data_IF_135491495937
#
_entry.id   IF_135491495937
#
_cell.length_a   1.000
_cell.length_b   1.000
_cell.length_c   1.000
_cell.angle_alpha   90.00
_cell.angle_beta   90.00
_cell.angle_gamma   90.00
#
_symmetry.space_group_name_H-M   'P 1'
#
loop_
_entity.id
_entity.type
_entity.pdbx_description
1 polymer ?
#
# COMPACT_ATOMS: atom_id res chain seq x y z
N UNK A 1 -48.99 -7.80 -10.18
CA UNK A 1 -49.35 -6.92 -10.75
C UNK A 1 -48.04 -7.13 -11.52
N UNK A 2 -46.58 -6.68 -11.17
CA UNK A 2 -45.35 -6.61 -11.91
C UNK A 2 -45.12 -8.41 -12.73
N UNK A 3 -45.56 -9.09 -12.17
CA UNK A 3 -45.34 -10.48 -13.15
C UNK A 3 -46.43 -10.93 -13.84
N UNK A 4 -47.58 -10.24 -13.54
CA UNK A 4 -49.30 -10.85 -13.77
C UNK A 4 -49.85 -10.24 -15.00
N UNK A 5 -49.05 -9.06 -15.30
CA UNK A 5 -49.64 -7.87 -16.23
C UNK A 5 -51.10 -7.72 -16.02
N UNK A 6 -51.83 -7.55 -14.81
CA UNK A 6 -52.64 -7.75 -13.96
C UNK A 6 -53.08 -5.80 -13.58
N UNK A 7 -53.46 -5.10 -13.95
CA UNK A 7 -53.99 -3.83 -13.45
C UNK A 7 -54.63 -4.06 -11.68
N UNK A 8 -53.85 -3.71 -10.91
CA UNK A 8 -54.56 -3.41 -9.61
C UNK A 8 -54.01 -2.22 -8.90
N UNK A 9 -54.83 -1.87 -8.51
CA UNK A 9 -55.14 0.05 -8.19
C UNK A 9 -54.43 -0.28 -6.23
N UNK A 10 -53.36 0.21 -6.11
CA UNK A 10 -52.85 0.48 -5.11
C UNK A 10 -52.71 2.05 -4.53
N UNK A 11 -52.48 2.53 -3.17
CA UNK A 11 -52.42 3.36 -2.89
C UNK A 11 -51.29 4.01 -3.03
N UNK A 12 -50.82 5.24 -2.81
CA UNK A 12 -49.69 5.79 -2.39
C UNK A 12 -48.74 5.05 -1.68
N UNK A 13 -49.36 5.02 -0.12
CA UNK A 13 -48.65 4.40 0.70
C UNK A 13 -48.17 2.54 0.54
N UNK A 14 -49.30 1.91 -0.02
CA UNK A 14 -48.91 0.45 -0.76
C UNK A 14 -47.74 0.48 -1.62
N UNK A 15 -47.47 1.54 -2.71
CA UNK A 15 -46.48 1.65 -3.79
C UNK A 15 -45.54 1.87 -2.96
N UNK A 16 -45.39 2.77 -1.79
CA UNK A 16 -44.24 3.11 -1.08
C UNK A 16 -43.17 1.66 -0.63
N UNK A 17 -44.13 0.77 0.43
CA UNK A 17 -43.61 0.11 0.86
C UNK A 17 -43.39 -1.01 -0.11
N UNK A 18 -44.32 -1.21 -0.97
CA UNK A 18 -43.47 -2.60 -2.04
C UNK A 18 -42.57 -1.74 -3.03
N UNK A 19 -41.79 -0.20 -3.08
CA UNK A 19 -40.56 -0.10 -3.61
C UNK A 19 -39.64 0.08 -3.15
N UNK A 20 -39.88 0.08 -1.28
CA UNK A 20 -38.72 0.15 0.01
C UNK A 20 -38.28 -1.12 -0.46
N UNK A 21 -39.63 -2.32 -0.07
CA UNK A 21 -39.27 -3.63 -0.04
C UNK A 21 -38.22 -4.25 -1.12
N UNK A 22 -38.35 -3.34 -2.04
CA UNK A 22 -37.28 -4.16 -3.60
C UNK A 22 -36.27 -3.46 -3.90
N UNK A 23 -35.69 -2.29 -2.75
CA UNK A 23 -34.57 -1.61 -2.90
C UNK A 23 -33.64 -1.92 -2.08
N UNK A 24 -34.43 -2.43 -0.64
CA UNK A 24 -33.51 -3.38 0.57
C UNK A 24 -33.41 -4.45 -0.34
N UNK A 25 -34.06 -5.40 -1.07
CA UNK A 25 -33.96 -6.79 -1.70
C UNK A 25 -32.65 -6.40 -2.50
N UNK A 26 -31.72 -5.43 -3.04
CA UNK A 26 -31.33 -4.57 -4.25
C UNK A 26 -32.15 -4.61 -5.48
N UNK A 27 -33.36 -5.27 -5.52
CA UNK A 27 -34.09 -5.26 -7.01
C UNK A 27 -34.46 -3.94 -7.39
N UNK A 28 -33.44 -3.33 -8.11
CA UNK A 28 -33.85 -2.18 -8.28
C UNK A 28 -34.67 -2.16 -9.78
N UNK A 29 -34.75 -3.14 -10.56
CA UNK A 29 -35.10 -3.05 -11.87
C UNK A 29 -36.84 -3.46 -11.29
N UNK A 30 -37.04 -4.17 -10.44
CA UNK A 30 -38.69 -3.69 -10.12
C UNK A 30 -39.21 -3.00 -9.04
N UNK A 31 -38.36 -2.25 -8.75
CA UNK A 31 -38.20 -0.62 -7.60
C UNK A 31 -38.81 0.18 -9.10
N UNK A 32 -38.27 0.41 -9.97
CA UNK A 32 -38.49 1.05 -11.30
C UNK A 32 -39.93 0.72 -11.70
N UNK A 33 -40.16 -0.35 -11.82
CA UNK A 33 -41.13 -0.85 -12.33
C UNK A 33 -42.55 -0.53 -11.55
N UNK A 34 -42.43 -0.36 -10.47
CA UNK A 34 -43.04 0.18 -9.26
C UNK A 34 -43.60 1.24 -8.92
N UNK A 35 -42.33 2.04 -9.22
CA UNK A 35 -42.29 3.51 -9.02
C UNK A 35 -43.24 4.49 -10.10
N UNK A 36 -42.93 3.48 -11.49
CA UNK A 36 -43.67 4.06 -12.91
C UNK A 36 -44.98 3.61 -12.50
N UNK A 37 -45.28 2.51 -12.11
CA UNK A 37 -46.68 2.02 -11.70
C UNK A 37 -47.76 3.06 -10.80
N UNK A 38 -46.84 2.96 -9.59
CA UNK A 38 -46.92 3.91 -8.81
C UNK A 38 -47.84 5.57 -9.20
N UNK A 39 -46.71 6.36 -9.84
CA UNK A 39 -46.49 7.64 -10.51
C UNK A 39 -47.98 7.67 -11.79
N UNK A 40 -47.97 6.45 -12.67
CA UNK A 40 -49.32 6.39 -13.24
C UNK A 40 -50.62 6.59 -12.85
N UNK A 41 -50.27 5.86 -11.40
CA UNK A 41 -51.67 6.48 -10.93
C UNK A 41 -52.37 7.19 -9.73
N UNK A 42 -50.22 7.80 -9.21
CA UNK A 42 -50.53 8.77 -8.30
C UNK A 42 -49.49 9.95 -8.92
N UNK A 43 -49.98 10.50 -9.49
CA UNK A 43 -48.91 11.68 -10.34
C UNK A 43 -48.22 12.68 -9.81
N UNK A 44 -49.27 13.30 -8.82
CA UNK A 44 -49.21 14.38 -7.71
C UNK A 44 -48.46 13.74 -6.45
N UNK A 45 -48.20 12.73 -6.10
CA UNK A 45 -47.49 11.62 -4.75
C UNK A 45 -46.28 12.56 -4.97
N UNK A 46 -45.57 13.37 -3.64
CA UNK A 46 -44.26 13.52 -3.49
C UNK A 46 -43.56 12.68 -3.06
N UNK A 47 -44.05 11.58 -2.23
CA UNK A 47 -43.23 10.32 -2.20
C UNK A 47 -43.13 9.47 -3.16
N UNK A 48 -43.38 9.05 -3.93
CA UNK A 48 -43.28 8.38 -4.93
C UNK A 48 -42.30 9.07 -6.21
N UNK A 49 -42.15 10.34 -6.43
CA UNK A 49 -41.27 10.90 -7.30
C UNK A 49 -39.74 11.21 -6.58
N UNK A 50 -39.96 11.17 -5.21
CA UNK A 50 -38.82 11.42 -4.07
C UNK A 50 -37.93 9.45 -4.43
N UNK A 51 -38.73 8.35 -4.23
CA UNK A 51 -38.28 7.47 -4.83
C UNK A 51 -38.01 7.22 -5.55
N UNK A 52 -38.25 7.87 -7.00
CA UNK A 52 -37.63 8.16 -8.37
C UNK A 52 -36.69 8.71 -8.25
N UNK A 53 -36.23 9.54 -7.85
CA UNK A 53 -35.47 10.36 -7.77
C UNK A 53 -34.25 9.76 -7.26
N UNK A 54 -34.35 8.93 -5.87
CA UNK A 54 -33.27 7.82 -5.64
C UNK A 54 -32.85 7.07 -6.58
N UNK A 55 -33.92 6.39 -7.11
CA UNK A 55 -33.28 5.64 -8.26
C UNK A 55 -32.73 6.38 -9.39
N UNK A 56 -32.97 7.01 -9.74
CA UNK A 56 -31.98 7.85 -10.86
C UNK A 56 -30.87 8.47 -10.35
N UNK A 57 -30.49 8.75 -9.12
CA UNK A 57 -29.56 9.20 -8.38
C UNK A 57 -28.55 7.64 -8.17
N UNK A 58 -29.08 6.47 -7.87
CA UNK A 58 -28.53 5.42 -7.93
C UNK A 58 -27.92 5.02 -9.34
N UNK A 59 -29.17 5.11 -10.57
CA UNK A 59 -28.66 5.16 -12.04
C UNK A 59 -27.58 6.03 -12.35
N UNK A 60 -27.02 6.94 -11.53
CA UNK A 60 -26.15 7.91 -12.15
C UNK A 60 -26.26 8.95 -13.07
N UNK A 61 -28.05 8.89 -13.11
CA UNK A 61 -28.86 9.72 -14.09
C UNK A 61 -28.90 11.28 -13.49
N UNK A 62 -28.36 11.69 -13.29
CA UNK A 62 -28.47 12.67 -12.32
C UNK A 62 -28.92 14.14 -12.86
N UNK A 63 -29.03 14.48 -14.67
CA UNK A 63 -29.55 15.34 -14.70
C UNK A 63 -31.40 15.31 -14.56
N UNK A 64 -31.44 13.78 -14.89
CA UNK A 64 -33.19 13.32 -14.58
C UNK A 64 -33.65 13.86 -13.26
N UNK A 65 -32.40 13.63 -12.28
CA UNK A 65 -32.73 13.40 -11.00
C UNK A 65 -33.09 14.88 -10.85
N UNK A 66 -31.95 15.87 -10.97
CA UNK A 66 -32.18 17.62 -10.61
C UNK A 66 -33.40 18.24 -11.53
N UNK A 67 -34.02 17.53 -12.45
CA UNK A 67 -35.02 17.84 -13.23
C UNK A 67 -36.04 18.05 -12.35
N UNK A 68 -36.14 16.77 -11.85
CA UNK A 68 -36.94 16.26 -10.79
C UNK A 68 -37.66 16.44 -9.35
N UNK A 69 -36.67 16.75 -8.93
CA UNK A 69 -36.08 17.58 -7.30
C UNK A 69 -36.51 18.99 -7.86
N UNK A 70 -36.65 20.05 -8.88
CA UNK A 70 -36.90 21.27 -9.22
C UNK A 70 -38.29 20.93 -9.36
N UNK A 71 -38.71 20.27 -10.07
CA UNK A 71 -40.27 20.07 -9.96
C UNK A 71 -40.72 20.10 -8.76
N UNK A 72 -40.19 18.64 -7.95
CA UNK A 72 -40.71 19.27 -6.44
C UNK A 72 -40.42 20.39 -5.19
N UNK A 73 -39.14 21.04 -5.49
CA UNK A 73 -39.13 21.70 -4.98
C UNK A 73 -39.73 23.03 -5.03
N UNK A 74 -40.92 23.15 -6.51
CA UNK A 74 -41.56 24.13 -6.48
C UNK A 74 -43.24 23.85 -5.73
N UNK A 75 -43.54 22.53 -5.19
CA UNK A 75 -44.42 22.19 -4.75
C UNK A 75 -44.28 22.07 -3.03
N UNK A 76 -42.96 21.83 -2.41
CA UNK A 76 -43.13 21.88 -1.53
C UNK A 76 -41.43 21.91 -1.13
N UNK A 77 -40.99 23.54 -0.83
CA UNK A 77 -39.08 23.99 -0.97
C UNK A 77 -38.84 23.50 0.39
N UNK A 78 -39.35 22.81 1.46
CA UNK A 78 -38.52 22.46 2.73
C UNK A 78 -39.36 21.17 3.02
N UNK A 79 -39.29 20.15 2.01
CA UNK A 79 -39.36 18.86 2.65
C UNK A 79 -37.79 18.33 2.78
N UNK A 80 -37.97 18.03 3.74
CA UNK A 80 -36.74 17.37 4.39
C UNK A 80 -36.06 16.20 3.61
N UNK A 81 -36.37 15.46 2.82
CA UNK A 81 -36.22 14.50 2.33
C UNK A 81 -35.78 14.87 1.06
N UNK A 82 -36.19 15.72 0.28
CA UNK A 82 -36.04 16.36 -1.04
C UNK A 82 -34.38 16.95 -1.11
N UNK A 83 -34.58 17.68 0.27
CA UNK A 83 -33.37 18.50 0.52
C UNK A 83 -32.17 17.58 0.71
N UNK A 84 -32.34 16.26 1.02
CA UNK A 84 -31.54 15.60 1.50
C UNK A 84 -30.86 14.98 -0.05
N UNK A 85 -31.85 14.57 -0.80
CA UNK A 85 -31.50 14.24 -1.83
C UNK A 85 -30.93 15.05 -3.12
N UNK A 86 -31.39 16.30 -3.00
CA UNK A 86 -30.85 17.63 -3.61
C UNK A 86 -29.04 17.37 -3.17
N UNK A 87 -28.98 17.76 -1.79
CA UNK A 87 -27.61 17.24 -1.47
C UNK A 87 -26.41 16.09 -1.81
N UNK A 88 -27.14 15.40 -1.74
CA UNK A 88 -26.52 14.37 -2.65
C UNK A 88 -26.11 14.42 -4.02
N UNK A 89 -27.37 14.66 -5.07
CA UNK A 89 -26.91 15.44 -6.31
C UNK A 89 -26.00 16.09 -6.01
N UNK A 90 -25.91 17.48 -5.42
CA UNK A 90 -24.81 18.15 -5.63
C UNK A 90 -23.39 17.96 -5.46
N UNK A 91 -23.47 16.92 -4.42
CA UNK A 91 -22.01 16.18 -3.40
C UNK A 91 -21.86 15.34 -4.92
N UNK A 92 -22.33 14.76 -5.75
CA UNK A 92 -22.08 13.90 -6.96
C UNK A 92 -21.87 14.95 -8.08
N UNK A 93 -21.93 15.83 -7.89
CA UNK A 93 -21.35 16.58 -9.12
C UNK A 93 -20.41 17.86 -8.70
N UNK A 94 -19.77 17.34 -7.44
CA UNK A 94 -18.73 17.97 -7.10
C UNK A 94 -19.06 19.66 -6.77
N UNK A 95 -20.57 19.38 -6.02
CA UNK A 95 -20.78 20.86 -5.50
C UNK A 95 -20.69 21.12 -3.69
N UNK A 96 -19.82 20.64 -3.44
CA UNK A 96 -19.80 19.93 -2.11
C UNK A 96 -20.37 21.15 -1.06
N UNK A 97 -19.69 22.84 -1.17
CA UNK A 97 -20.19 23.79 -0.37
C UNK A 97 -21.77 23.95 -0.74
N UNK A 98 -22.39 23.73 -1.85
CA UNK A 98 -23.52 24.10 -1.60
C UNK A 98 -24.43 22.73 -1.31
N UNK A 99 -23.63 21.73 -1.06
CA UNK A 99 -25.26 20.72 -0.89
C UNK A 99 -24.54 20.73 1.15
N UNK A 100 -23.32 20.99 1.80
CA UNK A 100 -23.26 21.93 2.78
C UNK A 100 -24.81 22.81 3.54
N UNK A 101 -24.35 23.66 2.46
CA UNK A 101 -25.62 24.88 2.67
C UNK A 101 -26.76 24.25 2.60
N UNK A 102 -27.38 23.22 1.90
CA UNK A 102 -28.82 22.56 1.67
C UNK A 102 -29.25 21.53 3.02
N UNK A 103 -27.89 20.78 3.25
CA UNK A 103 -27.85 20.12 4.61
C UNK A 103 -27.93 20.86 6.12
N UNK A 104 -27.74 22.35 5.79
CA UNK A 104 -27.44 23.22 6.98
C UNK A 104 -28.96 23.86 7.56
N UNK A 105 -29.70 23.59 6.29
CA UNK A 105 -31.06 24.10 6.35
C UNK A 105 -31.68 23.03 6.72
N UNK A 106 -31.53 21.96 6.47
CA UNK A 106 -31.98 20.93 7.59
C UNK A 106 -31.62 20.76 9.35
N UNK A 107 -30.47 20.97 9.60
CA UNK A 107 -30.23 21.08 10.61
C UNK A 107 -31.02 22.40 11.32
N UNK A 108 -31.41 23.13 10.46
CA UNK A 108 -32.30 24.66 11.27
C UNK A 108 -33.85 23.52 12.05
N UNK A 109 -34.05 23.11 11.40
CA UNK A 109 -35.63 22.61 11.93
C UNK A 109 -35.78 21.20 12.02
N UNK A 110 -34.92 20.23 11.82
CA UNK A 110 -34.66 18.84 12.32
C UNK A 110 -34.74 18.35 14.34
N UNK A 111 -35.11 17.76 14.35
CA UNK A 111 -35.66 17.07 15.64
C UNK A 111 -34.72 15.34 15.90
N UNK A 112 -34.30 15.32 14.31
CA UNK A 112 -33.38 14.13 14.36
C UNK A 112 -32.17 14.90 13.64
N UNK A 113 -30.74 15.33 13.97
CA UNK A 113 -29.53 15.89 12.88
C UNK A 113 -28.51 14.71 12.62
N UNK A 114 -28.51 13.45 13.66
CA UNK A 114 -27.60 12.87 13.58
C UNK A 114 -27.03 12.91 12.13
N UNK A 115 -27.67 12.04 11.32
CA UNK A 115 -27.95 11.13 9.70
C UNK A 115 -27.34 12.84 9.36
N UNK A 116 -27.81 13.74 9.49
CA UNK A 116 -27.38 15.36 8.70
C UNK A 116 -26.26 15.63 9.06
N UNK A 117 -25.77 15.53 10.11
CA UNK A 117 -23.97 16.26 10.90
C UNK A 117 -23.40 14.57 10.25
N UNK A 118 -23.40 13.51 10.13
CA UNK A 118 -22.70 12.73 9.24
C UNK A 118 -22.41 12.82 8.07
N UNK A 119 -23.54 13.81 7.05
CA UNK A 119 -23.89 13.89 5.59
C UNK A 119 -22.78 15.55 5.61
N UNK A 120 -22.96 15.93 6.62
CA UNK A 120 -21.95 17.54 6.54
C UNK A 120 -20.92 17.31 6.36
N UNK A 121 -20.24 16.27 7.79
CA UNK A 121 -18.90 15.55 7.85
C UNK A 121 -18.47 14.89 6.73
N UNK A 122 -18.70 14.55 6.18
CA UNK A 122 -18.35 13.83 4.78
C UNK A 122 -18.42 15.18 3.54
N UNK A 123 -18.99 15.55 3.48
CA UNK A 123 -18.87 16.78 2.40
C UNK A 123 -17.46 18.03 2.79
N UNK A 124 -17.18 18.16 4.30
CA UNK A 124 -16.45 18.61 4.98
C UNK A 124 -15.18 17.84 4.27
N UNK A 125 -14.79 16.53 4.38
CA UNK A 125 -13.91 15.74 4.22
C UNK A 125 -13.61 15.83 2.85
N UNK A 126 -14.14 15.74 1.80
CA UNK A 126 -14.49 16.08 0.07
C UNK A 126 -13.64 17.83 0.24
N UNK A 127 -13.76 18.40 1.11
CA UNK A 127 -13.53 19.90 0.65
C UNK A 127 -11.71 20.18 1.43
N UNK A 128 -11.51 18.82 2.15
CA UNK A 128 -10.41 18.57 2.86
C UNK A 128 -10.29 19.42 4.29
N UNK A 129 -11.12 20.18 4.74
CA UNK A 129 -11.70 20.34 5.85
C UNK A 129 -11.19 20.23 7.05
N UNK A 130 -10.64 19.02 6.88
CA UNK A 130 -11.05 18.10 8.43
C UNK A 130 -11.16 18.64 10.27
N UNK A 131 -11.25 20.18 9.94
CA UNK A 131 -11.58 20.52 11.09
C UNK A 131 -13.06 20.53 11.29
N UNK A 132 -14.01 21.65 10.49
CA UNK A 132 -15.16 21.29 10.68
C UNK A 132 -15.75 19.87 10.47
N UNK A 133 -15.38 19.13 9.61
CA UNK A 133 -15.59 18.05 9.37
C UNK A 133 -15.31 16.85 10.60
N UNK A 134 -14.41 16.70 11.48
CA UNK A 134 -14.07 16.29 12.78
C UNK A 134 -15.81 16.84 13.99
N UNK A 135 -15.32 18.36 14.08
CA UNK A 135 -17.05 18.70 14.82
C UNK A 135 -18.17 18.24 14.06
N UNK A 136 -18.47 17.99 12.78
CA UNK A 136 -19.78 17.14 12.54
C UNK A 136 -19.68 16.00 13.04
N UNK A 137 -19.19 14.78 12.66
CA UNK A 137 -18.98 13.69 13.32
C UNK A 137 -18.69 13.59 15.05
N UNK A 138 -18.09 14.54 15.40
CA UNK A 138 -17.96 14.72 17.20
C UNK A 138 -19.15 14.79 17.63
N UNK A 139 -20.60 15.42 17.19
CA UNK A 139 -21.69 15.50 17.54
C UNK A 139 -22.74 14.46 17.19
N UNK A 140 -22.49 13.60 16.07
CA UNK A 140 -23.13 12.11 16.00
C UNK A 140 -22.17 11.36 17.34
N UNK A 141 -21.27 11.29 17.80
CA UNK A 141 -20.89 10.85 18.74
C UNK A 141 -20.70 11.14 19.97
N UNK A 142 -21.45 12.60 20.21
CA UNK A 142 -22.15 12.76 21.70
C UNK A 142 -23.89 12.71 21.81
N UNK A 143 -24.44 12.16 20.38
CA UNK A 143 -25.73 11.47 20.57
C UNK A 143 -25.69 10.17 20.74
N UNK A 144 -24.73 9.92 20.27
CA UNK A 144 -24.66 8.05 19.94
C UNK A 144 -23.34 7.73 20.41
N UNK A 145 -22.72 7.81 21.34
CA UNK A 145 -21.54 7.31 21.55
C UNK A 145 -21.10 5.74 20.75
N UNK A 146 -22.16 4.72 20.97
CA UNK A 146 -22.02 3.68 19.88
C UNK A 146 -21.61 3.75 18.67
N UNK A 147 -21.38 4.89 17.72
CA UNK A 147 -21.04 5.31 16.75
C UNK A 147 -19.97 5.18 16.11
N UNK A 148 -19.77 4.10 16.14
CA UNK A 148 -18.42 3.69 15.45
C UNK A 148 -17.59 4.27 14.24
N UNK A 149 -18.62 4.78 13.58
CA UNK A 149 -18.46 5.48 12.04
C UNK A 149 -18.00 6.55 12.16
N UNK A 150 -18.88 7.45 13.16
CA UNK A 150 -18.13 8.43 13.45
C UNK A 150 -16.93 8.84 13.91
N UNK A 151 -16.54 7.88 14.63
CA UNK A 151 -15.39 7.83 15.23
C UNK A 151 -14.07 7.64 14.69
N UNK A 152 -14.11 6.38 13.72
CA UNK A 152 -13.26 5.99 12.87
C UNK A 152 -12.86 7.63 12.14
N UNK A 153 -14.19 8.16 11.31
CA UNK A 153 -13.91 9.75 10.91
C UNK A 153 -13.20 11.06 11.72
N UNK A 154 -13.62 10.64 12.96
CA UNK A 154 -12.59 11.80 13.63
C UNK A 154 -11.29 11.71 13.89
N UNK A 155 -11.17 10.03 13.99
CA UNK A 155 -10.00 10.22 13.73
C UNK A 155 -9.21 9.89 12.64
N UNK A 156 -9.54 9.64 11.48
CA UNK A 156 -8.96 9.52 10.32
C UNK A 156 -8.99 11.08 10.30
N UNK A 157 -9.41 12.37 10.32
CA UNK A 157 -9.24 13.62 10.04
C UNK A 157 -7.75 14.55 11.00
N UNK A 158 -7.88 13.43 11.98
CA UNK A 158 -6.68 13.88 13.14
C UNK A 158 -5.22 13.06 11.89
N UNK A 159 -5.17 12.02 11.40
CA UNK A 159 -4.39 11.58 11.07
C UNK A 159 -4.37 12.24 9.67
N UNK A 160 -5.20 12.57 8.66
CA UNK A 160 -4.93 13.48 7.82
C UNK A 160 -4.24 14.64 8.00
N UNK A 161 -4.08 15.79 8.99
CA UNK A 161 -3.57 16.80 9.88
C UNK A 161 -2.39 16.26 10.36
N UNK A 162 -1.71 15.25 10.54
CA UNK A 162 -1.00 14.81 11.22
C UNK A 162 -0.84 15.01 12.49
N UNK A 163 -1.87 15.21 13.36
CA UNK A 163 -2.30 15.49 14.79
C UNK A 163 -2.24 14.66 15.48
N UNK A 164 -1.60 13.80 15.80
CA UNK A 164 -1.96 12.70 16.46
C UNK A 164 -1.77 12.63 18.10
N UNK A 165 -1.11 13.84 18.70
CA UNK A 165 -1.22 13.97 19.83
C UNK A 165 -2.75 14.68 20.38
N UNK A 166 -3.12 15.07 19.56
CA UNK A 166 -4.41 15.81 19.99
C UNK A 166 -5.52 14.47 19.67
N UNK A 167 -5.51 13.74 18.53
CA UNK A 167 -5.99 12.38 18.59
C UNK A 167 -5.75 11.38 19.65
N UNK A 168 -5.16 11.35 20.77
CA UNK A 168 -4.56 10.96 21.64
C UNK A 168 -5.81 11.34 23.02
N UNK A 169 -5.34 12.89 23.33
CA UNK A 169 -6.05 13.80 23.92
C UNK A 169 -7.72 13.35 24.00
N UNK A 170 -7.98 13.31 22.24
CA UNK A 170 -9.19 12.84 22.07
C UNK A 170 -9.75 11.90 22.95
N UNK A 171 -9.72 10.83 21.86
CA UNK A 171 -9.78 9.49 22.58
C UNK A 171 -9.62 8.59 23.70
N UNK A 172 -8.69 9.57 24.49
CA UNK A 172 -8.41 9.19 25.97
C UNK A 172 -9.46 9.90 26.51
N UNK A 173 -9.87 11.26 26.48
CA UNK A 173 -11.30 11.67 26.77
C UNK A 173 -12.48 11.31 26.45
N UNK A 174 -12.87 10.59 25.34
CA UNK A 174 -13.50 9.52 25.21
C UNK A 174 -13.90 8.24 25.57
N UNK A 175 -12.82 7.61 25.78
CA UNK A 175 -12.36 6.68 26.72
C UNK A 175 -12.62 6.46 28.31
N UNK A 176 -12.65 7.98 28.76
CA UNK A 176 -12.61 8.28 29.87
C UNK A 176 -14.60 8.20 30.21
N UNK A 177 -14.95 8.66 29.65
CA UNK A 177 -16.11 8.17 29.37
C UNK A 177 -17.40 6.79 29.02
N UNK A 178 -16.31 5.68 27.91
CA UNK A 178 -16.87 4.91 27.40
C UNK A 178 -15.76 4.26 27.80
N UNK A 179 -15.19 3.54 28.88
CA UNK A 179 -14.24 2.35 29.28
C UNK A 179 -13.96 1.01 28.03
N UNK A 180 -15.07 1.16 28.01
CA UNK A 180 -15.50 -0.56 27.42
C UNK A 180 -15.89 -0.80 25.80
N UNK A 181 -15.44 0.40 25.32
CA UNK A 181 -15.52 0.63 23.83
C UNK A 181 -13.81 0.14 22.80
N UNK A 182 -13.95 -0.90 22.75
CA UNK A 182 -12.69 -1.43 22.25
C UNK A 182 -12.04 -0.81 20.56
N UNK A 183 -13.01 -0.44 19.98
CA UNK A 183 -12.70 0.27 18.91
C UNK A 183 -11.84 1.70 19.16
N UNK A 184 -12.20 2.44 20.58
CA UNK A 184 -11.59 3.24 20.94
C UNK A 184 -10.11 3.25 21.79
N UNK A 185 -9.68 2.27 22.13
CA UNK A 185 -8.94 1.84 22.68
C UNK A 185 -7.73 1.54 21.60
N UNK A 186 -8.26 0.65 20.59
CA UNK A 186 -7.55 0.18 19.10
C UNK A 186 -7.41 1.28 18.52
N UNK A 187 -7.53 2.42 18.55
CA UNK A 187 -7.55 3.71 17.60
C UNK A 187 -6.71 4.36 18.72
N UNK A 188 -6.35 4.23 19.64
CA UNK A 188 -5.82 5.03 20.62
C UNK A 188 -4.21 4.20 20.81
N UNK A 189 -3.96 3.25 20.57
CA UNK A 189 -2.94 2.39 20.44
C UNK A 189 -2.42 2.36 18.71
N UNK A 190 -3.21 2.59 17.93
CA UNK A 190 -2.42 3.09 16.52
C UNK A 190 -2.14 4.61 16.45
N UNK A 191 -2.35 5.50 17.01
CA UNK A 191 -2.13 7.33 17.43
C UNK A 191 -0.72 6.65 17.76
N UNK A 192 -0.53 5.58 19.43
CA UNK A 192 0.44 5.67 20.08
C UNK A 192 1.51 5.10 19.38
N UNK A 193 1.52 3.73 18.12
CA UNK A 193 1.93 3.39 17.37
C UNK A 193 2.62 4.16 16.32
N UNK A 194 2.05 5.01 15.89
CA UNK A 194 2.66 6.36 14.68
C UNK A 194 3.39 6.87 15.14
N UNK A 195 3.56 7.56 16.51
CA UNK A 195 4.22 8.05 17.35
C UNK A 195 5.42 7.53 17.90
N UNK A 196 5.75 6.21 17.60
CA UNK A 196 6.88 5.43 18.40
C UNK A 196 6.67 5.10 19.57
N UNK A 197 5.23 5.49 20.26
CA UNK A 197 5.35 4.75 21.54
C UNK A 197 4.53 3.67 22.05
N UNK A 198 5.83 2.75 21.55
CA UNK A 198 5.14 1.38 21.37
C UNK A 198 4.86 0.38 22.78
N UNK A 199 5.22 0.91 23.89
CA UNK A 199 4.63 0.59 25.24
C UNK A 199 3.55 1.01 25.40
N UNK A 200 3.15 2.30 25.34
CA UNK A 200 1.85 3.05 25.02
C UNK A 200 0.76 2.52 24.90
N UNK A 201 0.78 2.30 22.80
CA UNK A 201 0.37 1.45 21.56
C UNK A 201 -0.25 -0.19 22.74
N UNK A 202 1.06 -1.02 22.76
CA UNK A 202 0.53 -2.01 23.46
C UNK A 202 -0.35 -1.95 24.40
N UNK A 203 -0.26 -1.31 25.50
CA UNK A 203 -1.23 -1.45 26.58
C UNK A 203 -2.48 -0.78 25.97
N UNK A 204 -2.45 -0.06 25.04
CA UNK A 204 -4.40 0.55 24.71
C UNK A 204 -4.84 -0.82 23.81
N UNK A 205 -3.66 -1.65 23.12
CA UNK A 205 -3.75 -2.80 22.53
C UNK A 205 -4.46 -3.76 23.36
N UNK A 206 -4.09 -4.22 24.15
CA UNK A 206 -4.05 -4.69 25.48
C UNK A 206 -5.49 -4.61 26.21
N UNK A 207 -5.89 -3.62 26.14
CA UNK A 207 -7.17 -3.21 26.62
C UNK A 207 -8.16 -3.58 25.17
N UNK A 208 -8.00 -3.14 24.64
CA UNK A 208 -8.75 -3.42 22.88
C UNK A 208 -9.42 -4.61 23.42
N UNK A 209 -8.27 -5.90 23.32
CA UNK A 209 -8.38 -7.30 23.08
C UNK A 209 -8.89 -8.17 24.24
N UNK A 210 -9.25 -7.54 25.46
CA UNK A 210 -9.65 -7.49 26.49
C UNK A 210 -10.94 -7.42 26.67
N UNK A 211 -11.18 -6.42 26.12
CA UNK A 211 -12.87 -5.83 26.31
C UNK A 211 -13.43 -6.94 25.08
N UNK A 212 -12.90 -7.09 23.79
CA UNK A 212 -13.44 -8.28 23.20
C UNK A 212 -12.75 -9.32 22.37
N UNK A 213 -12.27 -10.64 23.18
CA UNK A 213 -11.84 -11.40 22.42
C UNK A 213 -11.29 -12.00 20.95
N UNK A 214 -12.36 -11.47 20.48
CA UNK A 214 -13.18 -11.82 19.02
C UNK A 214 -12.34 -10.95 18.36
N UNK A 215 -11.81 -9.68 18.16
CA UNK A 215 -11.61 -8.24 17.93
C UNK A 215 -10.15 -8.34 17.02
N UNK A 216 -10.12 -9.22 15.82
CA UNK A 216 -9.21 -9.75 15.51
C UNK A 216 -7.84 -8.65 15.43
N UNK A 217 -8.49 -7.15 14.22
CA UNK A 217 -7.82 -5.65 14.00
C UNK A 217 -6.77 -5.87 15.59
N UNK A 218 -7.38 -5.79 16.71
CA UNK A 218 -6.69 -5.88 17.66
C UNK A 218 -5.46 -6.84 18.18
N UNK A 219 -5.75 -7.65 17.85
CA UNK A 219 -4.31 -8.74 17.80
C UNK A 219 -3.02 -8.60 16.66
N UNK A 220 -4.03 -8.02 16.14
CA UNK A 220 -2.66 -7.73 14.70
C UNK A 220 -1.85 -7.01 15.17
N UNK A 221 -2.60 -5.59 15.51
CA UNK A 221 -1.73 -4.41 15.61
C UNK A 221 -0.69 -4.28 17.02
N UNK A 222 -1.34 -5.55 17.97
CA UNK A 222 -0.47 -5.84 18.96
C UNK A 222 0.49 -6.77 18.56
N UNK A 223 0.25 -7.40 17.93
CA UNK A 223 1.68 -8.46 17.19
C UNK A 223 2.67 -7.61 16.52
N UNK A 224 2.18 -6.73 15.61
CA UNK A 224 2.97 -5.69 15.15
C UNK A 224 3.60 -5.28 15.86
N UNK A 225 2.98 -4.36 17.39
CA UNK A 225 4.14 -4.14 18.11
C UNK A 225 4.95 -4.34 19.02
N UNK A 226 4.34 -5.65 19.23
CA UNK A 226 5.52 -6.61 19.68
C UNK A 226 6.89 -6.71 18.87
N UNK A 227 6.73 -7.00 17.86
CA UNK A 227 7.54 -7.06 17.03
C UNK A 227 8.23 -5.86 17.06
N UNK A 228 7.83 -4.29 17.04
CA UNK A 228 8.83 -3.60 17.16
C UNK A 228 9.80 -3.36 18.58
N UNK A 229 8.65 -4.11 19.26
CA UNK A 229 9.61 -4.31 20.51
C UNK A 229 10.40 -5.23 20.69
N UNK A 230 10.71 -5.60 19.56
CA UNK A 230 11.60 -7.12 19.33
C UNK A 230 11.15 -8.39 20.26
N UNK A 231 9.69 -8.54 20.81
CA UNK A 231 9.06 -9.48 21.45
C UNK A 231 8.49 -10.77 20.65
N UNK A 232 9.44 -11.05 19.76
CA UNK A 232 8.57 -11.94 18.80
C UNK A 232 7.86 -13.31 18.76
N UNK A 233 8.47 -13.99 20.29
CA UNK A 233 7.48 -15.07 20.88
C UNK A 233 5.85 -14.39 21.23
N UNK A 234 5.83 -13.47 21.86
CA UNK A 234 4.52 -13.02 21.62
C UNK A 234 3.77 -12.61 20.92
N UNK A 235 4.61 -11.96 19.98
CA UNK A 235 4.02 -11.66 18.76
C UNK A 235 3.34 -12.72 18.11
N UNK A 236 4.30 -13.97 17.84
CA UNK A 236 3.88 -15.08 17.04
C UNK A 236 2.64 -15.59 17.96
N UNK A 237 2.42 -15.60 18.92
CA UNK A 237 1.04 -15.80 20.08
C UNK A 237 0.02 -15.33 19.51
N UNK A 238 0.10 -14.14 19.33
CA UNK A 238 -0.77 -13.16 19.09
C UNK A 238 -1.63 -13.43 17.55
N UNK A 239 -0.34 -13.36 16.93
CA UNK A 239 -0.88 -13.74 15.10
C UNK A 239 -1.60 -15.32 14.99
N UNK A 240 -1.13 -16.24 16.13
CA UNK A 240 -1.58 -17.42 15.66
C UNK A 240 -3.10 -17.17 16.24
N UNK A 241 -3.63 -16.67 17.51
CA UNK A 241 -4.98 -16.33 17.74
C UNK A 241 -5.65 -15.71 16.54
N UNK A 242 -5.09 -14.28 15.67
CA UNK A 242 -5.95 -14.17 14.41
C UNK A 242 -6.46 -15.60 13.84
N UNK A 243 -5.29 -16.31 13.52
CA UNK A 243 -5.51 -17.59 12.76
C UNK A 243 -6.48 -18.70 13.32
N UNK A 244 -7.17 -18.64 14.55
CA UNK A 244 -8.42 -19.22 15.05
C UNK A 244 -9.37 -18.69 15.33
N UNK A 245 -9.33 -17.16 15.05
CA UNK A 245 -10.70 -16.50 15.21
C UNK A 245 -11.33 -16.46 13.34
N UNK A 246 -10.40 -16.36 12.80
CA UNK A 246 -10.69 -15.74 10.91
C UNK A 246 -10.08 -17.13 10.51
N UNK A 247 -10.49 -16.78 8.96
CA UNK A 247 -9.56 -17.61 8.12
C UNK A 247 -8.46 -17.24 7.83
N UNK A 248 -7.48 -18.53 7.58
CA UNK A 248 -6.01 -18.35 7.32
C UNK A 248 -5.79 -16.98 6.68
N UNK A 249 -4.89 -16.06 6.46
CA UNK A 249 -4.36 -14.99 5.53
C UNK A 249 -2.53 -15.30 5.30
N UNK A 250 -2.68 -15.26 3.70
CA UNK A 250 -1.36 -15.29 3.82
C UNK A 250 -0.07 -14.60 4.37
N UNK A 251 -0.52 -13.06 4.52
CA UNK A 251 0.16 -11.93 5.51
C UNK A 251 0.47 -12.67 6.79
N UNK A 252 -0.72 -13.01 7.73
CA UNK A 252 -0.40 -13.49 8.91
C UNK A 252 0.52 -14.42 9.10
N UNK A 253 0.43 -15.81 7.65
CA UNK A 253 1.75 -16.58 8.15
C UNK A 253 2.78 -15.93 7.51
N UNK A 254 3.24 -15.01 6.41
CA UNK A 254 4.57 -14.18 6.56
C UNK A 254 4.96 -13.46 7.56
N UNK A 255 4.43 -12.90 8.22
CA UNK A 255 4.25 -12.01 9.71
C UNK A 255 4.87 -13.24 11.12
N UNK A 256 4.35 -14.51 11.23
CA UNK A 256 4.75 -15.37 11.82
C UNK A 256 5.80 -16.08 11.37
N UNK A 257 7.06 -16.52 10.13
CA UNK A 257 7.94 -16.76 9.48
C UNK A 257 8.59 -15.46 10.03
N UNK A 258 8.42 -14.28 9.92
CA UNK A 258 9.40 -13.33 9.61
C UNK A 258 9.84 -13.38 11.04
N UNK A 259 8.80 -13.30 11.97
CA UNK A 259 9.16 -13.54 13.34
C UNK A 259 10.29 -14.97 13.87
N UNK A 260 9.81 -15.91 13.51
CA UNK A 260 10.63 -17.03 13.83
C UNK A 260 11.95 -16.88 13.16
N UNK A 261 12.03 -16.33 12.00
CA UNK A 261 13.26 -15.96 11.01
C UNK A 261 14.30 -14.69 12.17
N UNK A 262 13.78 -13.97 12.96
CA UNK A 262 14.22 -13.07 13.89
C UNK A 262 14.67 -13.70 14.92
N UNK A 263 13.92 -15.10 15.40
CA UNK A 263 14.34 -15.78 16.83
C UNK A 263 16.01 -16.81 16.12
N UNK A 264 15.85 -17.19 14.69
CA UNK A 264 17.05 -17.59 14.07
C UNK A 264 16.36 -19.08 14.21
N UNK A 265 14.98 -19.63 14.37
CA UNK A 265 14.42 -20.76 14.03
C UNK A 265 14.16 -20.86 12.48
N UNK A 266 15.14 -21.23 11.79
CA UNK A 266 14.81 -21.30 10.22
C UNK A 266 14.40 -22.15 9.61
N UNK A 267 13.10 -23.64 10.74
CA UNK A 267 12.79 -24.33 10.28
C UNK A 267 11.46 -23.95 10.35
N UNK A 268 11.32 -23.63 11.21
CA UNK A 268 9.59 -22.87 11.02
C UNK A 268 9.42 -21.79 10.64
N UNK A 269 10.47 -20.84 10.02
CA UNK A 269 10.20 -19.45 9.41
C UNK A 269 10.07 -20.34 8.06
N UNK A 270 10.87 -21.28 7.15
CA UNK A 270 10.31 -22.25 6.63
C UNK A 270 9.36 -22.93 5.86
N UNK A 271 8.92 -23.47 6.98
CA UNK A 271 7.13 -23.62 7.57
C UNK A 271 6.51 -22.75 7.25
N UNK A 272 6.45 -21.61 7.76
CA UNK A 272 5.56 -20.59 7.65
C UNK A 272 5.33 -19.78 6.26
N UNK A 273 6.41 -19.55 5.48
CA UNK A 273 6.43 -18.88 4.50
C UNK A 273 6.12 -20.01 3.34
N UNK A 274 6.20 -21.69 3.70
CA UNK A 274 5.40 -22.64 2.62
C UNK A 274 4.06 -22.27 2.74
N UNK A 275 3.54 -21.95 4.01
CA UNK A 275 1.96 -22.06 4.26
C UNK A 275 1.08 -20.51 3.80
N UNK A 276 2.16 -19.54 3.63
CA UNK A 276 2.03 -18.41 3.14
C UNK A 276 1.95 -18.15 1.66
N UNK A 277 2.82 -19.30 0.67
CA UNK A 277 2.55 -19.23 -0.81
C UNK A 277 1.86 -20.20 -0.91
N UNK A 278 1.53 -21.23 -0.01
CA UNK A 278 0.03 -22.23 -0.41
C UNK A 278 -0.79 -21.12 -0.68
N UNK A 279 -1.28 -20.52 0.72
CA UNK A 279 -2.83 -19.54 0.59
C UNK A 279 -3.08 -18.62 -0.38
N UNK A 280 -1.69 -18.35 -0.61
CA UNK A 280 -1.62 -17.15 -1.77
C UNK A 280 -0.32 -17.24 -2.83
N UNK A 281 -0.60 -17.98 -3.51
CA UNK A 281 0.55 -18.89 -4.55
C UNK A 281 1.23 -17.54 -5.29
N UNK A 282 0.23 -15.90 -5.70
CA UNK A 282 0.67 -15.09 -6.30
C UNK A 282 1.31 -14.09 -5.12
N UNK A 283 1.73 -14.36 -4.11
CA UNK A 283 2.27 -13.54 -3.23
C UNK A 283 3.30 -13.52 -3.23
N UNK A 284 4.27 -12.65 -4.22
CA UNK A 284 5.77 -12.71 -4.77
C UNK A 284 6.36 -12.92 -3.45
N UNK A 285 5.99 -11.63 -2.61
CA UNK A 285 6.85 -11.37 -1.36
C UNK A 285 7.46 -12.80 -0.54
N UNK A 286 6.44 -13.98 -0.65
CA UNK A 286 6.95 -14.86 0.32
C UNK A 286 7.97 -15.83 -0.46
N UNK A 287 7.55 -15.66 -2.01
CA UNK A 287 8.61 -16.30 -2.72
C UNK A 287 10.01 -15.80 -2.35
N UNK A 288 9.96 -14.25 -2.24
CA UNK A 288 11.19 -14.39 -2.29
C UNK A 288 12.15 -14.02 -0.76
N UNK A 289 10.86 -14.72 0.17
CA UNK A 289 11.54 -14.69 1.80
C UNK A 289 11.93 -15.99 1.74
N UNK A 290 11.63 -16.88 1.16
CA UNK A 290 11.73 -18.25 0.72
C UNK A 290 13.49 -18.34 0.21
N UNK A 291 13.04 -17.74 -0.64
CA UNK A 291 14.89 -17.47 -1.61
C UNK A 291 16.20 -17.11 -0.66
N UNK A 292 15.31 -15.71 0.23
CA UNK A 292 16.39 -15.29 0.94
C UNK A 292 17.12 -16.11 2.15
N UNK A 293 16.00 -16.65 2.93
CA UNK A 293 16.75 -17.66 3.61
C UNK A 293 17.16 -18.90 3.44
N UNK A 294 16.65 -19.57 1.77
CA UNK A 294 17.88 -21.01 1.74
C UNK A 294 18.86 -20.13 0.79
N UNK A 295 19.10 -18.83 0.94
CA UNK A 295 20.62 -18.24 0.49
C UNK A 295 21.05 -17.94 1.68
N UNK A 296 20.46 -18.04 2.66
CA UNK A 296 21.31 -17.77 4.06
C UNK A 296 21.77 -19.03 4.67
N UNK A 297 20.96 -20.37 4.29
CA UNK A 297 21.39 -21.61 4.55
C UNK A 297 22.38 -22.29 3.16
N UNK A 298 22.71 -21.34 2.22
CA UNK A 298 24.07 -21.89 1.72
C UNK A 298 23.39 -22.77 0.34
N UNK A 299 21.75 -23.22 0.72
CA UNK A 299 21.40 -23.92 -0.39
C UNK A 299 20.78 -23.50 -1.67
N UNK A 300 21.85 -22.83 -2.58
CA UNK A 300 21.12 -22.03 -3.43
C UNK A 300 20.51 -22.52 -4.80
N UNK A 301 20.44 -23.67 -4.56
CA UNK A 301 19.42 -24.89 -5.71
C UNK A 301 18.34 -24.65 -5.87
N UNK A 302 17.86 -24.79 -3.88
CA UNK A 302 16.58 -24.31 -3.78
C UNK A 302 16.04 -22.74 -3.46
N UNK A 303 16.84 -22.53 -3.46
CA UNK A 303 16.99 -20.70 -3.53
C UNK A 303 16.55 -20.39 -5.04
N UNK A 304 17.45 -20.76 -6.04
CA UNK A 304 17.36 -20.61 -7.45
C UNK A 304 15.74 -21.08 -7.69
N UNK A 305 15.42 -22.19 -7.01
CA UNK A 305 13.82 -22.55 -7.36
C UNK A 305 13.00 -21.95 -6.83
N UNK A 306 13.04 -21.34 -5.61
CA UNK A 306 12.08 -20.20 -5.16
C UNK A 306 12.05 -18.87 -6.24
N UNK A 307 13.44 -18.23 -6.35
CA UNK A 307 13.49 -17.14 -7.07
C UNK A 307 12.76 -17.10 -8.40
N UNK A 308 12.63 -18.21 -9.05
CA UNK A 308 12.18 -18.26 -10.41
C UNK A 308 10.52 -18.12 -10.17
N UNK A 309 10.01 -18.86 -9.15
CA UNK A 309 8.65 -18.76 -8.77
C UNK A 309 7.74 -17.23 -8.68
N UNK A 310 9.23 -16.12 -7.83
CA UNK A 310 8.87 -14.92 -7.62
C UNK A 310 8.99 -14.01 -9.28
N UNK A 311 9.65 -13.98 -9.83
CA UNK A 311 9.68 -13.85 -11.59
C UNK A 311 8.82 -14.65 -12.09
N UNK A 312 8.15 -15.73 -11.82
CA UNK A 312 7.08 -16.24 -12.46
C UNK A 312 5.97 -14.77 -12.25
N UNK A 313 5.99 -14.52 -11.73
CA UNK A 313 4.59 -13.60 -10.93
C UNK A 313 5.42 -11.94 -11.36
N UNK A 314 6.01 -11.87 -11.41
CA UNK A 314 6.55 -10.19 -11.49
C UNK A 314 8.22 -10.21 -12.30
N UNK A 315 7.93 -10.49 -13.42
CA UNK A 315 9.02 -10.07 -13.94
C UNK A 315 9.76 -8.54 -14.30
N UNK A 316 8.74 -8.07 -13.71
CA UNK A 316 9.48 -6.46 -14.42
C UNK A 316 10.22 -6.11 -12.91
N UNK A 317 9.93 -6.94 -12.12
CA UNK A 317 11.14 -6.40 -10.49
C UNK A 317 12.72 -6.53 -10.83
N UNK A 318 13.22 -5.41 -11.06
CA UNK A 318 15.00 -5.53 -10.92
C UNK A 318 15.44 -6.44 -10.24
N UNK A 319 15.16 -6.27 -8.94
CA UNK A 319 15.41 -6.54 -7.25
C UNK A 319 15.11 -8.02 -7.37
N UNK A 320 14.62 -9.00 -8.29
CA UNK A 320 14.39 -10.41 -8.46
C UNK A 320 15.24 -11.13 -9.68
N UNK A 321 15.71 -10.07 -10.27
CA UNK A 321 16.42 -10.25 -11.18
C UNK A 321 17.96 -10.29 -10.97
N UNK A 322 18.03 -9.39 -10.18
CA UNK A 322 19.42 -9.18 -9.18
C UNK A 322 19.99 -10.75 -8.62
N UNK A 323 18.09 -10.93 -7.74
CA UNK A 323 18.83 -12.18 -7.12
C UNK A 323 18.75 -13.40 -7.74
N UNK A 324 18.15 -13.47 -8.83
CA UNK A 324 18.58 -14.70 -9.46
C UNK A 324 19.96 -14.66 -10.18
N UNK A 325 20.76 -13.28 -10.64
CA UNK A 325 21.86 -13.29 -11.00
C UNK A 325 22.79 -13.76 -9.60
N UNK A 326 22.81 -13.42 -8.75
CA UNK A 326 23.56 -13.68 -7.37
C UNK A 326 23.84 -15.30 -7.45
N UNK A 327 22.54 -15.73 -6.88
CA UNK A 327 22.14 -16.94 -6.99
C UNK A 327 22.82 -17.84 -7.83
N UNK A 328 22.64 -17.83 -9.31
CA UNK A 328 23.43 -18.18 -10.45
C UNK A 328 24.84 -18.00 -9.97
N UNK A 329 25.16 -16.68 -9.75
CA UNK A 329 26.80 -17.04 -9.60
C UNK A 329 27.73 -18.00 -8.60
N UNK A 330 26.53 -17.92 -7.52
CA UNK A 330 27.07 -19.15 -6.43
C UNK A 330 26.37 -20.15 -6.61
N UNK A 331 26.53 -20.37 -8.20
CA UNK A 331 25.86 -21.66 -8.60
C UNK A 331 26.83 -22.19 -10.12
N UNK A 332 27.62 -21.00 -10.34
CA UNK A 332 28.85 -21.44 -11.38
C UNK A 332 27.69 -21.30 -12.58
N UNK A 333 26.58 -20.42 -12.44
CA UNK A 333 25.82 -20.47 -13.58
C UNK A 333 25.61 -19.56 -14.54
N UNK A 334 27.57 -18.73 -14.97
CA UNK A 334 27.50 -17.38 -15.45
C UNK A 334 27.02 -16.87 -16.56
N UNK A 335 26.22 -17.84 -17.28
CA UNK A 335 25.82 -17.54 -18.49
C UNK A 335 23.78 -16.62 -18.19
N UNK A 336 23.78 -17.75 -17.42
CA UNK A 336 22.50 -17.14 -16.83
C UNK A 336 22.12 -16.12 -16.20
N UNK A 337 23.51 -15.82 -15.41
CA UNK A 337 23.93 -14.70 -14.22
C UNK A 337 23.93 -13.36 -15.45
N UNK A 338 24.95 -13.40 -16.73
CA UNK A 338 24.73 -12.52 -17.35
C UNK A 338 23.66 -11.89 -17.73
N UNK A 339 22.82 -13.07 -18.55
CA UNK A 339 21.31 -12.53 -18.94
C UNK A 339 20.42 -11.87 -17.77
N UNK A 340 20.58 -11.89 -16.82
CA UNK A 340 19.97 -11.89 -15.71
C UNK A 340 20.19 -10.21 -15.20
N UNK A 341 21.71 -9.76 -15.35
CA UNK A 341 22.04 -8.73 -15.05
C UNK A 341 21.89 -7.74 -16.21
N UNK A 342 21.75 -8.51 -17.45
CA UNK A 342 20.98 -7.48 -18.52
C UNK A 342 19.41 -6.91 -18.76
N UNK A 343 18.88 -8.27 -18.05
CA UNK A 343 17.53 -7.65 -17.88
C UNK A 343 17.51 -6.71 -16.64
N UNK A 344 18.18 -6.56 -15.74
CA UNK A 344 18.56 -5.62 -14.53
C UNK A 344 18.56 -4.07 -15.52
N UNK A 345 19.28 -4.02 -16.72
CA UNK A 345 19.26 -2.98 -17.10
C UNK A 345 18.66 -2.59 -17.85
N UNK A 346 17.84 -3.54 -18.74
CA UNK A 346 16.52 -3.39 -19.23
C UNK A 346 15.23 -2.69 -18.95
N UNK A 347 15.56 -3.17 -17.26
CA UNK A 347 14.18 -2.68 -16.65
C UNK A 347 14.74 -1.35 -15.64
N UNK A 348 15.80 -0.60 -16.47
CA UNK A 348 16.25 0.62 -15.83
C UNK A 348 17.15 0.59 -14.54
N UNK A 349 17.29 -0.39 -13.80
CA UNK A 349 18.11 -0.47 -12.59
C UNK A 349 19.92 -0.08 -13.31
N UNK A 350 20.24 1.11 -13.21
CA UNK A 350 21.25 1.50 -13.89
C UNK A 350 22.58 1.41 -12.63
N UNK A 351 22.15 0.19 -11.33
CA UNK A 351 23.12 0.80 -10.07
C UNK A 351 24.54 0.31 -10.48
N UNK A 352 25.34 0.91 -9.73
CA UNK A 352 27.21 0.40 -9.87
C UNK A 352 27.22 -1.09 -10.16
N UNK A 353 26.58 -1.49 -8.88
CA UNK A 353 26.70 -2.90 -8.71
C UNK A 353 26.14 -4.04 -9.83
N UNK A 354 25.31 -3.81 -10.52
CA UNK A 354 25.06 -4.18 -12.07
C UNK A 354 26.00 -3.72 -13.01
N UNK A 355 26.53 -2.71 -13.14
CA UNK A 355 27.17 -2.70 -13.79
C UNK A 355 28.55 -3.86 -13.61
N UNK A 356 29.01 -3.48 -12.38
CA UNK A 356 30.05 -3.88 -11.89
C UNK A 356 30.17 -5.68 -11.81
N UNK A 357 29.21 -5.94 -11.40
CA UNK A 357 28.62 -7.36 -11.49
C UNK A 357 28.65 -8.51 -12.97
N UNK A 358 28.08 -7.33 -13.39
CA UNK A 358 28.30 -7.82 -15.04
C UNK A 358 29.07 -8.01 -15.54
N UNK A 359 30.13 -6.82 -16.00
CA UNK A 359 31.60 -6.68 -16.59
C UNK A 359 32.42 -7.41 -15.45
N UNK A 360 31.91 -8.17 -14.31
CA UNK A 360 33.08 -9.41 -13.60
C UNK A 360 32.61 -10.82 -14.11
N UNK A 361 31.58 -10.66 -14.34
CA UNK A 361 30.93 -12.24 -14.97
C UNK A 361 31.88 -12.52 -16.61
N UNK A 362 31.28 -11.44 -17.08
CA UNK A 362 32.03 -11.02 -18.63
C UNK A 362 33.33 -11.20 -18.40
N UNK A 363 34.25 -10.67 -17.58
CA UNK A 363 35.47 -10.94 -17.77
C UNK A 363 36.13 -12.37 -17.53
N UNK A 364 35.02 -12.69 -16.21
CA UNK A 364 35.42 -14.44 -15.59
C UNK A 364 35.53 -15.13 -17.30
N UNK A 365 33.97 -15.06 -18.36
CA UNK A 365 34.12 -15.71 -19.21
C UNK A 365 35.27 -15.46 -20.60
N UNK A 366 36.07 -14.67 -20.03
CA UNK A 366 36.78 -13.74 -21.46
C UNK A 366 36.35 -13.18 -22.34
N UNK A 367 34.96 -12.30 -22.28
CA UNK A 367 34.18 -11.69 -23.11
C UNK A 367 34.83 -10.27 -22.97
N UNK A 368 36.46 -9.94 -23.08
CA UNK A 368 36.52 -8.49 -22.33
C UNK A 368 36.21 -7.25 -23.68
N UNK A 369 35.54 -7.86 -24.63
CA UNK A 369 34.99 -6.92 -25.40
C UNK A 369 33.35 -6.15 -24.61
N UNK A 370 32.87 -7.31 -24.26
CA UNK A 370 31.97 -7.01 -24.34
C UNK A 370 31.66 -6.11 -22.26
N UNK A 371 32.70 -6.73 -21.60
CA UNK A 371 32.90 -6.37 -20.55
C UNK A 371 33.24 -4.63 -20.71
N UNK A 372 34.20 -4.71 -21.33
CA UNK A 372 34.35 -3.19 -21.57
C UNK A 372 33.20 -2.11 -22.33
N UNK A 373 32.08 -2.41 -23.31
CA UNK A 373 31.09 -1.65 -23.19
C UNK A 373 30.27 -1.70 -22.15
N UNK A 374 30.26 -2.89 -21.33
CA UNK A 374 29.15 -2.22 -19.99
C UNK A 374 29.63 -1.09 -19.47
N UNK A 375 31.27 -1.32 -18.98
CA UNK A 375 31.95 -0.72 -18.33
C UNK A 375 32.05 0.73 -18.96
N UNK A 376 32.20 1.09 -20.07
CA UNK A 376 31.90 2.61 -20.96
C UNK A 376 30.44 3.29 -20.43
N UNK A 377 29.52 2.35 -20.65
CA UNK A 377 28.08 2.52 -20.58
C UNK A 377 27.71 2.86 -18.79
N UNK A 378 28.62 2.07 -17.89
CA UNK A 378 28.47 2.71 -16.25
C UNK A 378 29.66 4.19 -16.35
N UNK A 379 30.41 4.49 -17.22
CA UNK A 379 31.31 5.97 -17.15
C UNK A 379 30.30 7.12 -17.05
N UNK A 380 28.83 6.85 -18.26
CA UNK A 380 28.23 8.01 -18.80
C UNK A 380 27.51 8.22 -17.40
N UNK A 381 26.73 7.34 -16.53
CA UNK A 381 26.28 7.34 -15.43
C UNK A 381 27.00 8.08 -14.13
N UNK A 382 28.14 7.24 -14.19
CA UNK A 382 28.94 7.13 -13.14
C UNK A 382 30.55 7.80 -13.47
N UNK A 383 30.40 9.72 -13.70
CA UNK A 383 31.47 10.09 -14.38
C UNK A 383 32.99 10.04 -13.51
N UNK A 384 32.75 10.29 -11.98
CA UNK A 384 33.88 10.42 -11.32
C UNK A 384 34.18 9.21 -10.56
N UNK A 385 34.41 8.34 -10.77
CA UNK A 385 34.35 6.99 -9.86
C UNK A 385 35.94 6.65 -10.25
N UNK A 386 36.29 6.03 -8.89
CA UNK A 386 37.31 5.29 -9.25
C UNK A 386 37.52 3.88 -9.85
N UNK A 387 36.93 3.37 -9.34
CA UNK A 387 36.56 1.83 -9.53
C UNK A 387 36.71 1.53 -10.84
N UNK A 388 35.25 2.44 -11.93
CA UNK A 388 35.29 2.77 -12.98
C UNK A 388 36.80 2.69 -14.11
N UNK A 389 37.44 3.83 -13.73
CA UNK A 389 38.75 3.75 -14.43
C UNK A 389 39.63 2.69 -14.24
N UNK A 390 39.81 2.13 -12.81
CA UNK A 390 41.03 0.90 -12.49
C UNK A 390 40.29 -0.26 -13.66
N UNK A 391 39.01 -0.45 -13.84
CA UNK A 391 38.27 -1.66 -14.46
C UNK A 391 38.40 -0.99 -15.89
N UNK A 392 38.56 0.24 -16.40
CA UNK A 392 38.46 0.35 -17.72
C UNK A 392 40.19 0.41 -18.35
N UNK A 393 40.63 0.79 -17.29
CA UNK A 393 42.45 0.30 -17.45
C UNK A 393 42.68 -0.80 -17.64
N UNK A 394 42.19 -2.20 -17.02
CA UNK A 394 42.37 -3.07 -17.12
C UNK A 394 41.90 -3.86 -18.75
N UNK A 395 40.61 -3.35 -18.59
CA UNK A 395 39.98 -3.62 -19.93
C UNK A 395 40.23 -3.02 -20.97
N UNK A 396 41.00 -1.90 -21.46
CA UNK A 396 41.48 -1.51 -22.30
C UNK A 396 43.19 -2.40 -22.73
N UNK A 397 43.90 -2.83 -21.86
CA UNK A 397 44.37 -3.03 -21.70
C UNK A 397 44.59 -4.68 -22.23
N UNK A 398 43.70 -5.43 -21.43
CA UNK A 398 43.42 -6.32 -22.45
C UNK A 398 42.63 -7.02 -23.82
N UNK A 399 42.00 -5.65 -24.22
CA UNK A 399 41.98 -5.74 -25.64
C UNK A 399 42.62 -5.08 -26.44
N UNK A 400 43.53 -4.82 -25.74
CA UNK A 400 44.89 -4.34 -26.93
C UNK A 400 45.37 -2.73 -27.21
N UNK A 401 44.37 -2.15 -26.00
CA UNK A 401 44.24 -0.61 -26.49
C UNK A 401 45.14 0.53 -25.25
N UNK A 402 46.43 -0.15 -25.32
CA UNK A 402 47.05 0.39 -23.96
C UNK A 402 47.30 2.01 -24.14
N UNK A 403 47.05 2.86 -24.96
CA UNK A 403 47.05 4.14 -24.80
C UNK A 403 45.88 4.95 -24.01
N UNK A 404 44.84 4.22 -24.37
CA UNK A 404 43.45 4.67 -23.50
C UNK A 404 43.62 4.06 -22.14
N UNK A 405 44.03 2.54 -21.86
CA UNK A 405 44.22 2.52 -20.46
C UNK A 405 44.94 2.82 -19.56
N UNK A 406 46.06 3.60 -19.95
CA UNK A 406 46.92 4.34 -19.72
C UNK A 406 46.29 6.16 -18.93
N UNK A 407 45.41 6.44 -20.08
CA UNK A 407 44.61 7.83 -19.16
C UNK A 407 43.85 7.24 -18.41
N UNK A 408 43.57 6.10 -18.15
CA UNK A 408 42.47 5.52 -17.32
C UNK A 408 42.81 5.51 -15.81
N UNK A 409 44.08 4.73 -16.07
CA UNK A 409 45.30 4.39 -14.73
C UNK A 409 45.42 5.94 -14.22
N UNK A 410 45.73 6.95 -14.64
CA UNK A 410 46.01 8.12 -14.24
C UNK A 410 44.52 9.14 -13.53
N UNK A 411 43.78 8.85 -14.50
CA UNK A 411 42.53 8.92 -14.08
C UNK A 411 42.06 8.55 -12.70
N UNK A 412 42.55 6.93 -12.63
CA UNK A 412 41.99 6.75 -11.23
C UNK A 412 42.18 6.86 -10.35
N UNK A 413 43.79 6.88 -10.48
CA UNK A 413 44.91 7.45 -9.35
C UNK A 413 44.61 8.97 -8.84
N UNK A 414 44.02 9.78 -9.61
CA UNK A 414 43.94 11.41 -9.18
C UNK A 414 43.07 11.03 -8.64
N UNK A 415 41.95 9.92 -8.85
CA UNK A 415 40.47 10.54 -7.57
C UNK A 415 40.71 9.65 -6.43
N UNK A 416 41.42 8.18 -6.70
CA UNK A 416 41.36 7.32 -5.58
C UNK A 416 42.54 6.37 -5.76
N UNK A 417 43.73 6.90 -5.18
CA UNK A 417 44.44 5.63 -5.44
C UNK A 417 44.57 4.27 -4.45
N UNK A 418 43.88 4.35 -3.66
CA UNK A 418 43.75 3.09 -3.09
C UNK A 418 42.51 1.72 -3.44
N UNK A 419 41.68 2.12 -4.53
CA UNK A 419 41.07 1.61 -5.49
C UNK A 419 42.08 1.05 -6.55
N UNK A 420 43.35 1.25 -6.87
CA UNK A 420 44.72 0.14 -7.53
C UNK A 420 44.27 -1.21 -6.97
N UNK A 421 44.09 -1.63 -5.79
CA UNK A 421 43.98 -3.07 -5.82
C UNK A 421 42.91 -3.28 -6.81
N UNK A 422 41.95 -3.28 -7.35
CA UNK A 422 41.43 -3.62 -8.35
C UNK A 422 42.25 -3.70 -9.47
N UNK A 423 43.47 -3.60 -10.08
CA UNK A 423 43.64 -3.84 -10.95
C UNK A 423 44.95 -4.91 -10.72
N UNK A 424 45.68 -5.20 -9.31
CA UNK A 424 45.88 -6.12 -8.95
C UNK A 424 45.46 -7.36 -8.33
N UNK A 425 44.10 -7.17 -8.25
CA UNK A 425 43.04 -8.96 -8.41
C UNK A 425 42.26 -9.13 -8.92
N UNK A 426 41.61 -8.37 -10.02
CA UNK A 426 41.27 -8.54 -11.49
C UNK A 426 42.19 -8.65 -12.89
N UNK A 427 43.01 -8.11 -13.02
CA UNK A 427 44.16 -7.90 -13.42
C UNK A 427 45.38 -8.28 -13.45
N UNK A 428 45.56 -8.74 -12.64
CA UNK A 428 46.99 -9.44 -12.15
C UNK A 428 48.09 -9.13 -13.84
N UNK A 429 48.22 -9.45 -14.83
CA UNK A 429 48.80 -9.71 -16.06
C UNK A 429 49.18 -8.37 -16.56
N UNK A 430 48.15 -7.26 -16.13
CA UNK A 430 48.32 -5.43 -16.44
C UNK A 430 48.99 -4.93 -15.43
N UNK A 431 48.52 -5.38 -14.19
CA UNK A 431 49.59 -4.85 -12.92
C UNK A 431 50.96 -4.93 -12.95
N UNK A 432 51.39 -6.45 -13.59
CA UNK A 432 52.48 -6.50 -13.89
C UNK A 432 53.36 -5.92 -14.95
N UNK A 433 52.59 -5.17 -15.65
CA UNK A 433 53.05 -4.58 -16.99
C UNK A 433 53.83 -3.19 -16.43
N UNK A 434 55.11 -3.27 -17.45
CA UNK A 434 55.97 -2.21 -16.75
C UNK A 434 55.93 -0.43 -16.94
N UNK A 435 54.66 -0.17 -17.77
CA UNK A 435 54.10 1.03 -18.08
C UNK A 435 53.65 1.67 -17.26
N UNK A 436 52.25 0.51 -16.84
CA UNK A 436 51.15 0.47 -15.61
C UNK A 436 52.13 0.81 -14.42
N UNK A 437 53.13 -0.04 -13.89
CA UNK A 437 54.13 0.25 -12.75
C UNK A 437 54.56 1.46 -12.95
N UNK A 438 55.68 1.92 -14.01
CA UNK A 438 56.21 3.01 -13.80
C UNK A 438 54.93 4.48 -13.32
N UNK A 439 53.90 3.95 -13.84
CA UNK A 439 52.33 5.11 -13.80
C UNK A 439 52.29 5.83 -12.37
N UNK A 440 52.30 4.21 -11.82
CA UNK A 440 51.78 4.14 -10.03
C UNK A 440 53.20 4.50 -8.76
N UNK A 441 54.28 4.01 -9.46
CA UNK A 441 55.50 4.65 -8.44
C UNK A 441 55.41 6.00 -9.01
N UNK A 442 55.51 6.29 -10.27
CA UNK A 442 55.80 7.98 -10.16
C UNK A 442 54.66 8.59 -9.66
N UNK A 443 53.12 8.31 -9.47
CA UNK A 443 52.33 9.01 -9.02
C UNK A 443 52.34 8.90 -7.51
N UNK A 444 52.90 7.72 -6.66
CA UNK A 444 53.34 7.77 -5.06
C UNK A 444 54.38 8.60 -4.91
N UNK A 445 55.69 8.36 -5.54
CA UNK A 445 57.01 9.31 -5.22
C UNK A 445 56.56 10.81 -5.59
N UNK A 446 55.01 11.65 -6.25
CA UNK A 446 54.75 12.69 -6.22
C UNK A 446 53.75 13.43 -5.37
N UNK A 447 53.37 12.13 -4.29
CA UNK A 447 51.94 12.57 -3.21
C UNK A 447 52.57 12.35 -2.11
N UNK A 448 54.21 11.53 -1.99
CA UNK A 448 54.94 11.79 -0.87
C UNK A 448 55.69 13.21 -0.73
#
# INVERSE_FOLDING_TARGET
MLKTNSVYFFDSVEFEEIIQHYLDNGKHSLANKAVKLGLEQHPTSIVLKLLKVELLIFEDKLQNATSLINEIEAIAPNNEELLIQKAIILSKNDKHVEAIQTLNKILAVTDDPVDIWSMVGMEYLYLDDFENARLNFANCIDVDYEDYSSLYNVVYCFDMENNHEEAIVYLTNYIDTNPFCEVAWHQLGRQYFVLNRFKEALRAFDYAVLIDESFIGGYLEKAKTLEELKRYEEAIQNYLITLELDDPTAFVFVRIGECYHKLNDLDAATKYFKKAVHEDPLLDKAWLLLTNLFQEEKEYQKALYYIKKALHIDDSNPMYWRKYAEINLKLNFYEEAVKAFEKCLDLDDQSLEIYVGLADVLLFLGEFKDALKVIIKAKNTYKQFAEIEYRLCGLFMLTSKEKYALIHLKNGLAIDEDYRKIIEELYPTVFDNENVQTIIQNYLKATE
#
